data_IF_636870999061
#
_entry.id   IF_636870999061
#
_cell.length_a   1.000
_cell.length_b   1.000
_cell.length_c   1.000
_cell.angle_alpha   90.00
_cell.angle_beta   90.00
_cell.angle_gamma   90.00
#
_symmetry.space_group_name_H-M   'P 1'
#
loop_
_entity.id
_entity.type
_entity.pdbx_description
1 polymer ?
#
# COMPACT_ATOMS: atom_id res chain seq x y z
N UNK A 1 -23.94 -3.38 0.68
CA UNK A 1 -22.87 -4.85 0.59
C UNK A 1 -22.00 -4.21 -0.61
N UNK A 2 -20.28 -5.14 0.25
CA UNK A 2 -19.59 -5.18 -0.87
C UNK A 2 -19.81 -6.01 -1.95
N UNK A 3 -19.59 -5.84 -3.21
CA UNK A 3 -20.03 -6.28 -4.14
C UNK A 3 -18.61 -6.31 -5.37
N UNK A 4 -18.16 -7.43 -5.75
CA UNK A 4 -17.19 -7.27 -6.77
C UNK A 4 -17.73 -6.18 -8.09
N UNK A 5 -17.06 -5.74 -9.23
CA UNK A 5 -17.88 -5.18 -10.65
C UNK A 5 -18.36 -6.51 -11.28
N UNK A 6 -19.93 -6.35 -11.55
CA UNK A 6 -20.92 -7.45 -12.13
C UNK A 6 -21.24 -6.67 -13.79
N UNK A 7 -20.57 -7.48 -14.60
CA UNK A 7 -21.25 -6.88 -15.78
C UNK A 7 -22.85 -6.50 -15.97
N UNK A 8 -23.65 -7.95 -15.47
CA UNK A 8 -25.04 -8.19 -15.34
C UNK A 8 -25.95 -7.00 -14.86
N UNK A 9 -25.16 -6.39 -13.45
CA UNK A 9 -25.52 -5.54 -12.81
C UNK A 9 -25.28 -3.86 -13.10
N UNK A 10 -26.29 -2.79 -13.64
CA UNK A 10 -26.30 -1.72 -13.71
C UNK A 10 -25.89 -1.26 -12.47
N UNK A 11 -24.60 -0.52 -12.04
CA UNK A 11 -23.79 0.20 -11.15
C UNK A 11 -24.35 1.89 -11.25
N UNK A 12 -25.45 1.72 -10.53
CA UNK A 12 -26.09 3.25 -11.09
C UNK A 12 -26.62 3.78 -12.11
N UNK A 13 -27.59 4.69 -12.45
CA UNK A 13 -28.07 4.93 -13.61
C UNK A 13 -26.93 6.00 -14.57
N UNK A 14 -26.16 4.94 -15.09
CA UNK A 14 -25.89 5.21 -16.50
C UNK A 14 -25.96 4.24 -17.73
N UNK A 15 -26.49 4.35 -18.52
CA UNK A 15 -25.87 3.32 -19.79
C UNK A 15 -24.63 3.63 -20.38
N UNK A 16 -23.72 3.47 -20.29
CA UNK A 16 -22.70 3.83 -20.92
C UNK A 16 -21.84 2.41 -20.60
N UNK A 17 -20.83 1.31 -20.52
CA UNK A 17 -19.60 1.00 -20.68
C UNK A 17 -18.69 1.75 -19.53
N UNK A 18 -19.20 1.72 -18.09
CA UNK A 18 -18.33 2.97 -17.15
C UNK A 18 -17.10 1.99 -17.09
N UNK A 19 -15.57 2.74 -17.44
CA UNK A 19 -14.47 2.83 -17.41
C UNK A 19 -14.02 2.32 -16.50
N UNK A 20 -13.19 1.11 -16.11
CA UNK A 20 -13.18 0.23 -14.58
C UNK A 20 -12.35 1.81 -14.03
N UNK A 21 -12.68 2.08 -12.77
CA UNK A 21 -12.12 2.88 -11.67
C UNK A 21 -10.74 2.15 -11.59
N UNK A 22 -10.33 4.09 -11.48
CA UNK A 22 -8.46 3.76 -10.70
C UNK A 22 -8.75 3.83 -9.63
N UNK A 23 -7.40 2.97 -9.07
CA UNK A 23 -6.74 2.74 -7.98
C UNK A 23 -5.80 3.02 -7.60
N UNK A 24 -4.99 3.44 -6.19
CA UNK A 24 -3.81 3.67 -6.07
C UNK A 24 -3.44 3.59 -4.64
N UNK A 25 -2.47 2.44 -4.25
CA UNK A 25 -1.97 2.02 -3.53
C UNK A 25 -0.58 2.47 -2.66
N UNK A 26 -0.11 3.42 -1.42
CA UNK A 26 1.83 3.44 -1.37
C UNK A 26 1.66 2.10 -0.19
N UNK A 27 2.56 1.28 -0.54
CA UNK A 27 3.10 0.81 0.13
C UNK A 27 4.68 1.19 1.18
N UNK A 28 4.79 0.83 2.37
CA UNK A 28 6.36 1.81 2.59
C UNK A 28 6.90 0.81 3.42
N UNK A 29 8.35 0.74 3.16
CA UNK A 29 8.89 0.08 4.33
C UNK A 29 10.27 1.32 4.58
N UNK A 30 10.27 1.55 6.36
CA UNK A 30 11.22 2.28 6.87
C UNK A 30 12.60 1.80 6.97
N UNK A 31 13.82 2.38 6.73
CA UNK A 31 15.43 2.62 7.41
C UNK A 31 15.86 2.06 5.57
N UNK A 32 15.21 2.22 4.48
CA UNK A 32 15.78 2.01 3.23
C UNK A 32 15.88 0.31 2.78
N UNK A 33 16.89 0.54 1.88
CA UNK A 33 17.04 -1.01 1.05
C UNK A 33 18.21 -1.70 1.21
N UNK A 34 18.86 -2.44 0.75
CA UNK A 34 19.99 -3.03 0.13
C UNK A 34 20.11 -2.82 -1.18
N UNK A 35 21.34 -1.53 -1.07
CA UNK A 35 21.78 -1.09 -2.25
C UNK A 35 22.44 -1.78 -3.05
N UNK A 36 23.68 -3.04 -2.82
CA UNK A 36 24.10 -3.81 -3.81
C UNK A 36 23.11 -4.49 -4.44
N UNK A 37 21.92 -4.95 -4.34
CA UNK A 37 20.22 -5.77 -4.38
C UNK A 37 19.33 -5.40 -4.98
N UNK A 38 19.54 -3.62 -5.17
CA UNK A 38 18.54 -2.70 -5.46
C UNK A 38 19.18 -2.76 -7.16
N UNK A 39 18.78 -3.15 -8.39
CA UNK A 39 18.94 -2.56 -9.57
C UNK A 39 18.00 -3.92 -10.63
N UNK A 40 17.93 -2.54 -11.55
CA UNK A 40 16.66 -3.13 -13.04
C UNK A 40 17.90 -2.81 -13.85
N UNK A 41 17.43 -3.73 -15.24
CA UNK A 41 17.76 -3.18 -16.50
C UNK A 41 17.62 -3.67 -17.46
N UNK A 42 17.66 -3.05 -18.50
CA UNK A 42 16.18 -3.40 -19.97
C UNK A 42 14.99 -2.89 -19.70
N UNK A 43 14.16 -3.69 -20.24
CA UNK A 43 12.57 -3.42 -20.21
C UNK A 43 11.63 -4.61 -20.70
N UNK A 44 10.56 -4.76 -20.37
CA UNK A 44 9.60 -5.23 -20.95
C UNK A 44 9.82 -7.01 -19.96
N UNK A 45 9.38 -8.01 -20.94
CA UNK A 45 9.94 -9.34 -20.20
C UNK A 45 11.21 -9.70 -20.12
N UNK A 46 11.89 -8.81 -20.73
CA UNK A 46 13.17 -9.51 -20.83
C UNK A 46 14.43 -8.36 -19.52
N UNK A 47 13.56 -7.83 -18.88
CA UNK A 47 13.72 -6.78 -17.45
C UNK A 47 14.64 -7.95 -16.64
N UNK A 48 15.97 -7.49 -16.27
CA UNK A 48 16.66 -8.15 -15.51
C UNK A 48 16.42 -7.57 -14.27
N UNK A 49 16.33 -8.17 -13.04
CA UNK A 49 16.30 -7.77 -11.61
C UNK A 49 16.82 -8.36 -11.09
N UNK A 50 17.46 -7.28 -10.46
CA UNK A 50 18.67 -7.58 -9.03
C UNK A 50 18.29 -8.68 -7.53
N UNK A 51 18.42 -9.00 -6.59
CA UNK A 51 18.43 -9.58 -6.05
C UNK A 51 17.01 -9.91 -5.10
N UNK A 52 16.73 -8.63 -4.44
CA UNK A 52 16.31 -7.87 -3.54
C UNK A 52 14.57 -7.67 -4.26
N UNK A 53 14.73 -7.68 -5.88
CA UNK A 53 13.44 -7.12 -6.67
C UNK A 53 12.80 -8.61 -7.61
N UNK A 54 13.52 -10.09 -7.39
CA UNK A 54 13.25 -10.92 -7.75
C UNK A 54 12.20 -11.60 -7.46
N UNK A 55 11.27 -10.66 -6.18
CA UNK A 55 10.17 -11.23 -6.16
C UNK A 55 8.93 -10.83 -6.71
N UNK A 56 9.34 -9.99 -8.36
CA UNK A 56 8.87 -9.27 -9.03
C UNK A 56 8.50 -9.74 -10.39
N UNK A 57 9.62 -10.89 -10.67
CA UNK A 57 9.99 -11.28 -12.00
C UNK A 57 8.85 -12.20 -12.90
N UNK A 58 7.37 -12.60 -12.21
CA UNK A 58 6.47 -12.57 -12.82
C UNK A 58 5.76 -11.21 -13.57
N UNK A 59 6.07 -10.25 -12.59
CA UNK A 59 5.44 -8.94 -12.67
C UNK A 59 5.86 -8.05 -13.80
N UNK A 60 7.12 -8.20 -14.18
CA UNK A 60 8.05 -7.42 -15.17
C UNK A 60 7.38 -6.37 -16.46
N UNK A 61 6.12 -6.95 -17.27
CA UNK A 61 5.43 -6.64 -18.22
C UNK A 61 4.72 -5.19 -17.01
N UNK A 62 4.31 -4.99 -15.96
CA UNK A 62 3.40 -4.30 -15.45
C UNK A 62 4.34 -3.34 -14.34
N UNK A 63 5.57 -3.49 -14.56
CA UNK A 63 6.36 -2.74 -13.47
C UNK A 63 7.48 -2.14 -14.17
N UNK A 64 7.12 -0.69 -13.10
CA UNK A 64 8.63 -0.21 -13.46
C UNK A 64 9.21 0.40 -12.18
N UNK A 65 10.83 0.29 -12.42
CA UNK A 65 11.58 0.52 -11.10
C UNK A 65 12.34 1.76 -11.57
N UNK A 66 11.82 2.92 -10.97
CA UNK A 66 12.42 4.06 -11.17
C UNK A 66 13.73 4.71 -9.83
N UNK A 67 14.69 5.18 -10.22
CA UNK A 67 15.91 5.53 -9.70
C UNK A 67 15.96 7.03 -9.87
N UNK A 68 16.81 7.43 -8.77
CA UNK A 68 17.06 9.13 -8.93
C UNK A 68 16.17 9.40 -8.10
N UNK A 69 14.92 9.43 -7.83
CA UNK A 69 13.96 10.68 -7.51
C UNK A 69 14.33 10.73 -5.78
N UNK A 70 14.04 11.89 -5.49
CA UNK A 70 14.19 12.65 -3.94
C UNK A 70 13.44 13.37 -3.50
N UNK A 71 13.43 13.37 -2.35
CA UNK A 71 12.81 14.49 -1.76
C UNK A 71 13.27 15.58 -0.94
N UNK A 72 13.07 17.35 -2.04
CA UNK A 72 14.31 18.04 -1.41
C UNK A 72 13.95 18.59 0.35
N UNK A 73 12.94 18.35 0.65
CA UNK A 73 12.56 18.74 2.23
C UNK A 73 12.77 17.60 3.37
N UNK A 74 13.61 16.48 2.91
CA UNK A 74 13.83 15.50 3.51
C UNK A 74 15.16 15.40 3.35
N UNK A 75 16.09 16.54 2.99
CA UNK A 75 17.43 16.39 2.37
C UNK A 75 18.22 17.16 3.47
N UNK A 76 19.15 16.93 4.12
CA UNK A 76 19.85 18.12 5.20
C UNK A 76 19.29 18.50 6.22
N UNK A 77 17.72 18.26 6.91
CA UNK A 77 17.18 18.67 7.58
C UNK A 77 17.35 17.32 9.32
N UNK A 78 18.53 16.27 8.80
CA UNK A 78 17.65 15.26 9.82
C UNK A 78 18.33 13.96 9.35
N UNK A 79 18.11 13.00 9.96
CA UNK A 79 17.80 11.27 9.62
C UNK A 79 16.16 11.04 10.70
N UNK A 80 15.65 9.92 9.66
CA UNK A 80 14.60 9.00 9.81
C UNK A 80 13.52 10.11 10.47
N UNK A 81 13.06 10.48 11.71
CA UNK A 81 11.47 11.22 11.11
C UNK A 81 11.48 12.20 10.49
N UNK A 82 12.96 13.54 9.86
CA UNK A 82 13.33 14.52 8.81
C UNK A 82 12.94 13.67 7.38
N UNK A 83 13.00 12.46 7.43
CA UNK A 83 13.29 11.79 6.00
C UNK A 83 11.90 10.74 5.75
N UNK A 84 11.26 10.68 7.11
CA UNK A 84 10.11 10.10 7.04
C UNK A 84 8.32 10.42 6.80
N UNK A 85 8.49 11.42 7.76
CA UNK A 85 6.95 11.75 7.97
C UNK A 85 6.40 12.56 6.62
N UNK A 86 7.13 13.19 5.76
CA UNK A 86 7.01 13.82 4.15
C UNK A 86 6.85 13.20 3.19
N UNK A 87 7.32 11.92 3.10
CA UNK A 87 7.78 11.06 2.10
C UNK A 87 6.04 10.90 1.19
N UNK A 88 5.30 11.25 1.37
CA UNK A 88 4.23 11.26 0.75
C UNK A 88 3.29 13.00 0.56
N UNK A 89 4.27 13.54 1.04
CA UNK A 89 3.41 15.22 1.26
C UNK A 89 4.54 15.79 0.66
N UNK A 90 5.68 15.35 0.65
CA UNK A 90 6.89 16.82 -0.22
C UNK A 90 6.99 17.78 1.09
N UNK A 91 6.18 18.20 2.37
CA UNK A 91 6.57 19.00 2.98
C UNK A 91 7.89 19.41 3.54
N UNK A 92 7.69 20.68 3.95
CA UNK A 92 9.15 20.48 5.28
C UNK A 92 8.11 20.14 6.41
N UNK A 93 9.15 19.42 7.66
CA UNK A 93 8.90 19.30 8.64
C UNK A 93 9.31 19.85 9.87
N UNK A 94 8.43 20.27 10.87
CA UNK A 94 9.14 21.59 11.91
C UNK A 94 9.15 20.37 12.94
N UNK A 95 10.40 20.87 13.44
CA UNK A 95 10.95 20.28 15.20
C UNK A 95 9.95 20.63 16.35
N UNK A 96 10.08 19.63 17.27
CA UNK A 96 9.38 20.33 18.43
C UNK A 96 7.76 19.65 18.65
N UNK A 97 7.24 20.38 19.10
CA UNK A 97 5.72 19.58 19.68
C UNK A 97 4.81 19.64 18.70
N UNK A 98 4.95 20.80 17.89
CA UNK A 98 3.59 21.08 16.72
C UNK A 98 4.48 20.06 15.47
N UNK A 99 3.31 19.59 15.02
CA UNK A 99 3.53 19.08 13.80
C UNK A 99 3.42 19.63 12.41
N UNK A 100 3.91 19.71 11.36
CA UNK A 100 3.73 20.06 10.30
C UNK A 100 4.26 18.86 9.36
N UNK A 101 3.07 18.28 8.70
CA UNK A 101 3.74 17.35 7.72
C UNK A 101 3.12 17.45 6.26
N UNK A 102 2.13 18.79 6.14
CA UNK A 102 1.26 19.03 4.43
C UNK A 102 0.35 17.73 4.97
N UNK A 103 -0.81 18.12 3.98
CA UNK A 103 -1.68 17.41 3.52
C UNK A 103 -0.84 16.05 2.04
N UNK A 104 -0.99 14.69 2.20
CA UNK A 104 0.15 13.91 1.41
C UNK A 104 -1.25 13.51 0.33
N UNK A 105 -0.35 12.87 -0.79
CA UNK A 105 -0.64 12.73 -2.03
C UNK A 105 -1.80 11.95 -2.20
N UNK A 106 -1.92 10.62 -1.16
CA UNK A 106 -3.05 9.63 -1.03
C UNK A 106 -4.29 10.48 -0.78
N UNK A 107 -4.07 11.40 0.70
CA UNK A 107 -5.32 12.07 0.98
C UNK A 107 -5.67 13.02 -0.14
N UNK A 108 -5.25 13.84 -1.40
CA UNK A 108 -5.79 14.73 -2.25
C UNK A 108 -6.56 13.90 -2.95
N UNK A 109 -5.71 12.55 -3.08
CA UNK A 109 -6.71 11.71 -4.09
C UNK A 109 -7.98 11.18 -2.96
N UNK A 110 -8.06 10.88 -1.93
CA UNK A 110 -8.85 10.62 -1.06
C UNK A 110 -10.26 11.14 -0.76
N UNK A 111 -9.67 13.01 -1.19
CA UNK A 111 -10.73 13.75 -1.16
C UNK A 111 -11.20 13.90 -2.66
N UNK A 112 -10.12 13.58 -3.67
CA UNK A 112 -11.24 13.87 -5.18
C UNK A 112 -12.29 12.38 -5.19
N UNK A 113 -12.36 11.22 -4.96
CA UNK A 113 -12.64 10.32 -4.77
C UNK A 113 -13.83 10.09 -3.61
N UNK A 114 -14.25 10.79 -2.53
CA UNK A 114 -14.89 10.92 -1.42
C UNK A 114 -16.19 10.77 -1.45
N UNK A 115 -16.50 11.13 -2.97
CA UNK A 115 -18.31 11.50 -3.54
C UNK A 115 -18.66 9.96 -4.16
N UNK A 116 -17.67 8.98 -4.02
CA UNK A 116 -17.23 7.99 -5.38
C UNK A 116 -17.25 6.52 -4.39
N UNK A 117 -16.94 6.72 -3.50
CA UNK A 117 -16.52 5.42 -2.21
C UNK A 117 -17.06 5.58 -0.96
N UNK A 118 -17.44 4.63 -0.48
CA UNK A 118 -18.06 4.50 0.62
C UNK A 118 -17.25 4.67 1.95
N UNK A 119 -15.76 4.30 1.30
CA UNK A 119 -14.25 4.81 2.18
C UNK A 119 -13.79 5.44 1.78
N UNK A 120 -13.31 7.07 1.99
CA UNK A 120 -12.19 7.52 1.00
C UNK A 120 -10.93 7.45 1.09
N UNK A 121 -10.28 6.69 2.27
CA UNK A 121 -8.85 6.21 2.16
C UNK A 121 -9.11 5.04 3.27
N UNK A 122 -8.27 4.09 2.56
CA UNK A 122 -7.62 3.40 3.75
C UNK A 122 -6.09 3.17 3.92
N UNK A 123 -6.05 3.60 5.58
CA UNK A 123 -4.73 3.90 5.76
C UNK A 123 -4.22 2.65 6.86
N UNK A 124 -3.46 1.59 6.68
CA UNK A 124 -3.49 0.30 7.38
C UNK A 124 -1.91 0.51 7.70
N UNK A 125 -1.44 -0.26 8.72
CA UNK A 125 -0.20 -0.43 8.88
C UNK A 125 0.10 -2.05 9.60
N UNK A 126 1.18 -2.55 9.71
CA UNK A 126 1.78 -3.75 10.36
C UNK A 126 2.83 -3.46 11.96
N UNK A 127 2.70 -2.18 12.16
CA UNK A 127 3.80 -1.89 13.22
C UNK A 127 2.93 -0.32 14.07
N UNK A 128 2.78 -0.70 15.15
CA UNK A 128 2.07 0.47 16.25
C UNK A 128 2.91 2.21 15.99
N UNK A 129 2.32 3.09 16.31
CA UNK A 129 3.17 4.03 15.70
C UNK A 129 3.63 4.50 17.63
N UNK A 130 4.81 4.65 17.45
CA UNK A 130 5.26 5.57 18.87
C UNK A 130 5.48 6.50 19.00
N UNK A 131 5.60 6.91 20.01
CA UNK A 131 5.52 8.26 20.64
C UNK A 131 6.66 9.40 21.36
N UNK A 132 6.96 9.95 21.55
CA UNK A 132 7.98 10.92 22.25
C UNK A 132 8.80 11.66 21.01
N UNK A 133 10.44 11.76 20.98
CA UNK A 133 11.11 12.74 20.20
C UNK A 133 12.56 11.77 19.66
N UNK A 134 12.53 12.28 18.65
CA UNK A 134 13.85 11.77 18.10
C UNK A 134 14.91 12.88 18.45
N UNK A 135 16.61 12.50 18.84
CA UNK A 135 17.29 13.28 19.29
C UNK A 135 17.88 14.39 17.56
N UNK A 136 17.07 14.27 17.17
CA UNK A 136 17.36 16.05 15.84
C UNK A 136 15.66 16.32 16.21
N UNK A 137 14.99 16.28 17.51
CA UNK A 137 13.98 17.12 17.94
C UNK A 137 12.74 16.86 16.98
N UNK A 138 12.40 16.06 16.09
CA UNK A 138 11.81 15.63 15.23
C UNK A 138 10.92 14.98 16.10
N UNK A 139 9.43 14.96 16.49
CA UNK A 139 8.40 14.66 16.86
C UNK A 139 8.31 12.79 16.34
N UNK A 140 8.51 12.04 16.93
CA UNK A 140 8.59 10.56 16.35
C UNK A 140 7.22 9.66 15.49
N UNK A 141 6.06 11.03 15.75
CA UNK A 141 5.23 10.64 14.50
C UNK A 141 5.36 10.65 13.14
N UNK A 142 6.23 11.42 13.19
CA UNK A 142 7.08 11.64 11.81
C UNK A 142 7.46 10.18 11.78
N UNK A 143 8.35 9.67 12.34
CA UNK A 143 8.69 8.47 11.58
C UNK A 143 7.55 7.19 11.53
N UNK A 144 5.92 7.11 12.46
CA UNK A 144 5.16 6.26 12.67
C UNK A 144 4.05 7.06 11.35
N UNK A 145 3.91 7.63 10.77
CA UNK A 145 2.66 7.94 9.79
C UNK A 145 3.42 8.79 9.13
N UNK A 146 2.92 8.57 7.48
CA UNK A 146 3.38 9.09 6.42
C UNK A 146 1.94 9.66 5.93
N UNK A 147 0.37 9.36 5.97
CA UNK A 147 -0.43 9.67 5.13
C UNK A 147 -1.02 10.78 6.19
N UNK A 148 -1.21 12.24 5.33
CA UNK A 148 -1.66 13.30 6.45
C UNK A 148 -2.81 14.07 6.18
N UNK A 149 -3.87 14.08 6.62
CA UNK A 149 -5.55 14.47 6.47
C UNK A 149 -5.29 16.45 5.95
N UNK A 150 -4.09 16.82 6.62
CA UNK A 150 -3.65 18.36 6.79
C UNK A 150 -2.46 18.83 7.45
N UNK A 151 -1.88 19.98 7.31
CA UNK A 151 -0.49 19.92 7.64
C UNK A 151 0.07 19.90 9.49
N UNK A 152 -1.22 19.46 10.13
CA UNK A 152 -0.81 18.93 11.53
C UNK A 152 -1.41 17.82 12.12
N UNK A 153 -1.64 17.22 11.51
CA UNK A 153 -2.28 15.78 11.60
C UNK A 153 -2.52 14.73 10.65
N UNK A 154 -1.81 13.59 11.54
CA UNK A 154 -1.50 12.30 10.40
C UNK A 154 -2.82 11.73 10.45
N UNK A 155 -3.20 10.53 9.56
CA UNK A 155 -4.06 10.10 9.70
C UNK A 155 -3.68 9.08 10.50
N UNK A 156 -4.55 8.62 11.42
CA UNK A 156 -4.61 7.47 12.11
C UNK A 156 -4.32 5.95 11.38
N UNK A 157 -3.45 5.13 11.42
CA UNK A 157 -3.72 3.60 10.70
C UNK A 157 -4.55 2.74 11.80
N UNK A 158 -4.62 1.85 10.78
CA UNK A 158 -5.30 0.98 11.69
C UNK A 158 -4.63 -0.55 11.63
N UNK A 159 -4.03 -0.71 12.30
CA UNK A 159 -3.33 -2.08 12.64
C UNK A 159 -3.88 -3.16 12.91
N UNK A 160 -5.09 -3.39 13.36
CA UNK A 160 -6.02 -4.51 13.47
C UNK A 160 -6.85 -5.10 12.14
N UNK A 161 -5.86 -6.35 11.81
CA UNK A 161 -6.78 -7.00 10.22
C UNK A 161 -8.34 -7.03 10.93
N UNK A 162 -8.46 -7.40 11.97
CA UNK A 162 -9.62 -7.73 12.26
C UNK A 162 -11.37 -6.06 12.04
N UNK A 163 -10.46 -5.19 12.39
CA UNK A 163 -10.86 -4.15 12.54
C UNK A 163 -10.62 -3.24 10.91
N UNK A 164 -9.31 -3.62 10.06
CA UNK A 164 -10.01 -3.16 8.96
C UNK A 164 -10.46 -3.87 7.87
N UNK A 165 -10.89 -5.22 8.19
CA UNK A 165 -11.58 -6.13 7.28
C UNK A 165 -12.92 -5.57 7.51
N UNK A 166 -13.39 -5.28 9.08
CA UNK A 166 -14.68 -5.20 9.12
C UNK A 166 -15.01 -3.76 9.07
N UNK A 167 -14.18 -2.66 8.47
CA UNK A 167 -14.46 -1.48 7.70
C UNK A 167 -14.94 -1.40 6.37
N UNK A 168 -15.01 -2.68 5.51
CA UNK A 168 -14.74 -2.78 3.84
C UNK A 168 -16.79 -3.17 4.12
N UNK A 169 -17.11 -3.26 5.65
CA UNK A 169 -18.56 -4.30 5.56
C UNK A 169 -19.20 -3.37 6.31
N UNK A 170 -20.63 -3.01 6.16
CA UNK A 170 -21.21 -2.14 6.72
C UNK A 170 -21.71 -2.75 8.06
N UNK A 171 -21.15 -2.35 9.19
CA UNK A 171 -21.18 -3.56 10.57
C UNK A 171 -21.37 -2.88 11.62
N UNK A 172 -22.78 -2.14 11.30
CA UNK A 172 -23.51 -1.30 12.39
C UNK A 172 -24.55 -2.10 13.31
N UNK A 173 -24.63 -1.76 14.55
CA UNK A 173 -25.87 -2.79 15.76
C UNK A 173 -25.36 -4.09 15.66
N UNK A 174 -26.37 -4.55 16.17
CA UNK A 174 -26.27 -6.19 16.42
C UNK A 174 -25.84 -6.88 15.13
N UNK A 175 -25.41 -6.25 14.50
CA UNK A 175 -24.26 -7.55 12.81
C UNK A 175 -22.88 -7.22 13.31
N UNK A 176 -22.65 -6.29 14.34
CA UNK A 176 -21.34 -6.57 14.20
C UNK A 176 -20.40 -7.93 15.00
N UNK A 177 -21.50 -8.53 15.75
CA UNK A 177 -21.26 -9.75 16.47
C UNK A 177 -21.06 -11.09 15.40
N UNK A 178 -21.78 -10.89 14.52
CA UNK A 178 -21.74 -12.13 13.21
C UNK A 178 -20.57 -12.26 12.11
N UNK A 179 -20.59 -13.11 11.71
CA UNK A 179 -19.42 -13.53 10.59
C UNK A 179 -19.72 -12.89 9.42
N UNK A 180 -19.03 -12.28 8.77
CA UNK A 180 -19.67 -11.01 7.12
C UNK A 180 -19.78 -12.42 6.46
N UNK A 181 -19.54 -13.73 6.42
CA UNK A 181 -19.86 -14.76 5.46
C UNK A 181 -21.32 -14.90 5.37
N UNK A 182 -21.77 -15.18 7.13
CA UNK A 182 -22.95 -15.60 6.84
C UNK A 182 -24.10 -14.52 6.80
N UNK A 183 -23.18 -13.20 6.59
CA UNK A 183 -24.51 -11.99 6.18
C UNK A 183 -24.50 -12.10 4.40
N UNK A 184 -23.68 -11.88 4.21
CA UNK A 184 -23.08 -11.83 2.75
C UNK A 184 -24.05 -13.16 2.26
N UNK A 185 -23.75 -14.41 2.59
CA UNK A 185 -24.08 -15.27 1.79
C UNK A 185 -25.67 -15.54 1.42
N UNK A 186 -26.85 -14.95 2.25
CA UNK A 186 -28.07 -14.99 1.80
C UNK A 186 -28.37 -14.02 0.39
N UNK A 187 -28.01 -12.44 0.69
CA UNK A 187 -28.12 -11.59 -0.27
C UNK A 187 -27.20 -12.12 -1.72
N UNK A 188 -26.10 -13.13 -1.32
CA UNK A 188 -25.33 -13.48 -2.40
C UNK A 188 -26.01 -14.75 -3.42
N UNK A 189 -26.64 -15.66 -2.83
CA UNK A 189 -27.63 -17.07 -2.96
C UNK A 189 -28.94 -16.13 -3.61
N UNK A 190 -29.78 -14.95 -3.34
CA UNK A 190 -30.70 -14.41 -3.97
C UNK A 190 -29.64 -13.38 -5.36
N UNK A 191 -28.78 -12.67 -5.66
CA UNK A 191 -28.00 -12.13 -6.70
C UNK A 191 -27.61 -13.48 -7.51
N UNK A 192 -27.20 -14.40 -7.36
CA UNK A 192 -26.81 -15.53 -8.13
C UNK A 192 -28.11 -16.02 -9.35
N UNK A 193 -29.04 -15.60 -8.76
CA UNK A 193 -30.34 -16.19 -9.66
C UNK A 193 -30.53 -14.70 -10.57
N UNK A 194 -29.55 -13.66 -10.59
CA UNK A 194 -30.25 -12.64 -11.20
C UNK A 194 -29.04 -12.44 -12.58
N UNK A 195 -27.76 -12.40 -12.12
CA UNK A 195 -26.54 -12.36 -12.51
C UNK A 195 -26.13 -13.54 -13.64
N UNK A 196 -25.22 -13.28 -14.60
CA UNK A 196 -25.06 -13.62 -15.65
C UNK A 196 -24.15 -14.94 -15.18
N UNK A 197 -23.47 -15.67 -16.33
CA UNK A 197 -22.95 -17.00 -16.00
C UNK A 197 -21.38 -16.39 -15.44
N UNK A 198 -20.86 -15.33 -16.01
CA UNK A 198 -19.56 -14.86 -15.80
C UNK A 198 -19.51 -14.43 -14.55
N UNK A 199 -20.32 -13.65 -14.05
CA UNK A 199 -20.59 -12.54 -12.85
C UNK A 199 -20.74 -13.79 -11.71
N UNK A 200 -21.61 -15.04 -11.97
CA UNK A 200 -21.74 -15.69 -10.56
C UNK A 200 -20.24 -16.21 -10.38
N UNK A 201 -19.51 -16.87 -11.55
CA UNK A 201 -17.79 -16.98 -11.24
C UNK A 201 -17.13 -15.74 -10.61
N UNK A 202 -17.71 -14.89 -10.60
CA UNK A 202 -16.93 -13.79 -10.29
C UNK A 202 -17.54 -13.50 -8.30
N UNK A 203 -18.27 -13.75 -8.76
CA UNK A 203 -18.92 -13.33 -7.03
C UNK A 203 -18.57 -14.45 -6.24
N UNK A 204 -18.46 -16.31 -7.07
CA UNK A 204 -18.09 -17.34 -5.66
C UNK A 204 -16.65 -16.96 -5.55
N UNK A 205 -15.74 -16.23 -6.95
CA UNK A 205 -14.54 -15.82 -6.30
C UNK A 205 -14.28 -15.13 -4.96
N UNK A 206 -15.28 -14.30 -5.44
CA UNK A 206 -15.05 -13.00 -4.30
C UNK A 206 -15.41 -13.73 -2.89
N UNK A 207 -16.67 -14.27 -2.54
CA UNK A 207 -17.29 -14.85 -1.48
C UNK A 207 -15.69 -15.60 -0.99
N UNK A 208 -14.88 -16.54 -1.60
CA UNK A 208 -14.22 -17.69 -1.72
C UNK A 208 -13.17 -16.43 -1.05
N UNK A 209 -13.09 -15.45 -1.23
CA UNK A 209 -12.12 -15.03 -1.24
C UNK A 209 -11.88 -13.81 0.32
N UNK A 210 -13.28 -13.55 0.54
CA UNK A 210 -13.58 -12.90 2.09
C UNK A 210 -13.39 -13.96 3.07
N UNK A 211 -14.64 -15.24 2.85
CA UNK A 211 -13.91 -16.62 3.47
C UNK A 211 -12.35 -17.01 3.85
N UNK A 212 -11.60 -16.92 3.08
CA UNK A 212 -10.14 -17.18 3.44
C UNK A 212 -9.40 -16.20 4.21
N UNK A 213 -10.37 -14.90 4.13
CA UNK A 213 -9.56 -13.73 4.82
C UNK A 213 -10.35 -13.73 6.44
N UNK A 214 -11.00 -13.90 6.26
CA UNK A 214 -11.80 -13.77 7.87
C UNK A 214 -11.37 -15.07 8.60
N UNK A 215 -11.46 -16.52 7.68
CA UNK A 215 -10.48 -17.77 8.36
C UNK A 215 -9.24 -17.68 8.79
N UNK A 216 -8.36 -16.79 7.91
CA UNK A 216 -7.20 -16.25 8.49
C UNK A 216 -6.91 -15.01 9.89
N UNK A 217 -8.09 -14.38 9.66
CA UNK A 217 -8.13 -13.36 11.10
C UNK A 217 -8.28 -14.46 12.25
N UNK A 218 -9.29 -15.26 12.14
CA UNK A 218 -10.09 -16.44 12.95
C UNK A 218 -8.66 -17.27 13.53
N UNK A 219 -7.86 -17.40 12.60
CA UNK A 219 -7.07 -18.59 12.85
C UNK A 219 -5.90 -18.15 13.55
N UNK A 220 -4.80 -16.88 13.23
CA UNK A 220 -3.93 -16.15 13.54
C UNK A 220 -4.54 -15.61 15.11
N UNK A 221 -5.69 -15.75 15.82
CA UNK A 221 -6.15 -15.55 17.24
C UNK A 221 -5.94 -16.77 18.33
N UNK A 222 -6.56 -17.87 17.11
CA UNK A 222 -6.12 -19.38 17.95
C UNK A 222 -5.34 -19.87 18.32
N UNK A 223 -4.17 -19.74 18.25
CA UNK A 223 -2.69 -19.71 18.48
C UNK A 223 -2.50 -19.73 20.12
N UNK A 224 -2.84 -18.30 20.69
CA UNK A 224 -3.32 -18.31 22.49
C UNK A 224 -4.21 -18.81 22.92
N UNK A 225 -5.42 -19.07 22.76
CA UNK A 225 -6.49 -19.93 23.37
C UNK A 225 -7.12 -21.20 22.45
N UNK A 226 -6.58 -22.69 23.01
CA UNK A 226 -6.53 -23.78 22.51
C UNK A 226 -7.93 -24.50 22.15
N UNK A 227 -9.01 -23.18 21.75
CA UNK A 227 -10.26 -23.96 21.43
C UNK A 227 -10.22 -23.16 19.91
N UNK A 228 -10.35 -24.67 19.06
CA UNK A 228 -10.76 -24.16 17.73
C UNK A 228 -12.08 -24.38 17.62
N UNK A 229 -12.99 -23.44 17.54
CA UNK A 229 -13.86 -23.57 16.61
C UNK A 229 -14.23 -22.42 15.41
N UNK A 230 -13.90 -23.26 14.53
CA UNK A 230 -13.56 -23.00 12.79
C UNK A 230 -14.98 -22.72 12.12
N UNK A 231 -16.28 -22.90 12.92
CA UNK A 231 -17.73 -23.05 12.28
C UNK A 231 -18.16 -21.98 13.03
N UNK A 232 -17.86 -20.82 13.83
CA UNK A 232 -17.89 -20.01 14.48
C UNK A 232 -18.59 -19.10 13.78
N UNK A 233 -20.23 -18.69 14.22
CA UNK A 233 -20.93 -17.51 13.59
C UNK A 233 -20.41 -16.68 14.32
N UNK A 234 -19.62 -16.45 15.00
CA UNK A 234 -18.98 -14.98 15.68
C UNK A 234 -18.15 -14.45 15.10
N UNK A 235 -18.27 -13.40 14.74
CA UNK A 235 -16.96 -12.00 13.83
C UNK A 235 -15.56 -12.48 14.97
N UNK A 236 -14.77 -12.44 14.34
CA UNK A 236 -13.12 -12.61 14.72
C UNK A 236 -12.90 -11.55 16.06
N UNK A 237 -12.34 -11.88 17.23
CA UNK A 237 -11.90 -10.99 18.19
C UNK A 237 -10.74 -9.90 17.48
N UNK A 238 -10.59 -8.70 18.30
CA UNK A 238 -9.58 -7.55 17.86
C UNK A 238 -8.49 -8.00 18.64
N UNK A 239 -7.03 -7.57 17.59
CA UNK A 239 -5.93 -7.81 17.97
C UNK A 239 -4.76 -7.78 17.38
N UNK A 240 -3.28 -8.29 17.25
CA UNK A 240 -2.81 -8.06 15.92
C UNK A 240 -1.86 -10.10 16.04
N UNK A 241 -1.78 -10.23 14.96
CA UNK A 241 -1.35 -11.49 14.53
C UNK A 241 -0.34 -11.38 15.28
N UNK A 242 0.71 -12.80 15.95
CA UNK A 242 1.87 -12.67 16.06
C UNK A 242 3.14 -12.88 14.99
N UNK A 243 2.83 -13.23 14.25
CA UNK A 243 3.73 -13.29 12.93
C UNK A 243 3.35 -12.35 12.20
N UNK A 244 4.54 -11.91 12.14
CA UNK A 244 4.88 -10.39 10.72
C UNK A 244 4.48 -10.56 9.56
N UNK A 245 4.37 -12.02 8.94
CA UNK A 245 3.77 -12.86 7.80
C UNK A 245 2.92 -12.75 7.94
N UNK A 246 2.17 -13.06 8.80
CA UNK A 246 0.60 -13.35 8.23
C UNK A 246 -0.25 -11.77 7.95
N UNK A 247 0.79 -10.66 9.14
CA UNK A 247 0.03 -9.87 8.97
C UNK A 247 0.22 -9.08 7.99
N UNK A 248 0.87 -8.73 7.57
CA UNK A 248 1.39 -8.14 6.28
C UNK A 248 0.52 -8.75 4.88
N UNK A 249 0.39 -10.02 5.03
CA UNK A 249 -0.20 -10.70 3.83
C UNK A 249 -1.88 -10.80 4.26
N UNK A 250 -2.13 -10.42 5.42
CA UNK A 250 -4.04 -9.89 5.81
C UNK A 250 -4.29 -8.80 5.56
N UNK A 251 -2.92 -7.52 5.49
CA UNK A 251 -2.82 -6.40 5.35
C UNK A 251 -3.32 -5.95 3.53
N UNK A 252 -2.36 -6.65 2.90
CA UNK A 252 -2.45 -6.91 1.28
C UNK A 252 -3.86 -7.50 1.39
N UNK A 253 -4.52 -8.64 1.73
CA UNK A 253 -5.61 -9.34 1.49
C UNK A 253 -6.83 -8.10 1.55
N UNK A 254 -6.83 -7.47 2.48
CA UNK A 254 -7.84 -6.36 3.00
C UNK A 254 -7.73 -5.30 1.52
N UNK A 255 -6.75 -5.01 1.19
CA UNK A 255 -6.42 -3.74 0.29
C UNK A 255 -6.88 -4.40 -1.33
N UNK A 256 -6.57 -5.73 -1.21
CA UNK A 256 -6.78 -6.42 -2.57
C UNK A 256 -8.74 -6.28 -2.63
N UNK A 257 -9.47 -6.96 -1.66
CA UNK A 257 -10.81 -6.82 -2.22
C UNK A 257 -11.40 -5.85 -1.16
N UNK A 258 -10.57 -4.51 -0.77
CA UNK A 258 -11.46 -3.02 -0.76
C UNK A 258 -11.08 -2.45 -2.10
N UNK A 259 -10.04 -2.61 -2.82
CA UNK A 259 -10.37 -2.67 -4.77
C UNK A 259 -11.31 -3.12 -5.33
N UNK A 260 -11.20 -4.67 -5.33
CA UNK A 260 -12.23 -5.36 -6.30
C UNK A 260 -13.38 -5.07 -6.10
N UNK A 261 -13.84 -4.46 -4.49
CA UNK A 261 -15.37 -3.72 -4.52
C UNK A 261 -15.19 -3.13 -4.62
N UNK A 262 -14.65 -1.62 -4.79
CA UNK A 262 -14.59 -0.23 -5.57
C UNK A 262 -15.01 0.14 -3.48
N UNK A 263 -14.94 -0.17 -2.81
CA UNK A 263 -14.61 0.25 -1.15
C UNK A 263 -14.58 1.68 -1.27
N UNK A 264 -13.00 1.42 -1.52
CA UNK A 264 -11.90 2.49 -1.55
C UNK A 264 -11.27 2.71 -3.17
N UNK A 265 -10.79 3.76 -3.81
CA UNK A 265 -10.06 4.09 -4.47
C UNK A 265 -8.43 3.99 -3.84
N UNK A 266 -8.86 4.65 -2.96
CA UNK A 266 -7.18 5.01 -1.89
C UNK A 266 -6.26 3.72 -1.19
N UNK A 267 -5.73 3.65 -0.96
CA UNK A 267 -5.14 2.70 -0.07
C UNK A 267 -3.46 3.04 0.59
N UNK A 268 -3.12 3.56 1.53
CA UNK A 268 -1.62 3.02 2.13
C UNK A 268 -1.21 1.97 3.13
N UNK A 269 -0.11 2.02 2.95
CA UNK A 269 -0.01 0.35 3.82
C UNK A 269 1.75 0.22 4.28
N UNK A 270 1.80 0.91 5.66
CA UNK A 270 2.82 0.95 6.11
C UNK A 270 3.04 -0.32 6.71
N UNK A 271 4.45 -1.25 6.17
CA UNK A 271 4.59 -2.20 6.47
C UNK A 271 5.31 -2.73 7.87
N UNK A 272 6.71 -1.42 7.82
CA UNK A 272 7.21 -1.06 8.58
C UNK A 272 7.49 0.39 9.24
N UNK A 273 7.25 0.94 10.48
CA UNK A 273 7.86 2.05 10.48
C UNK A 273 9.13 2.39 10.10
N UNK A 274 9.56 3.45 10.12
CA UNK A 274 11.26 4.29 10.68
C UNK A 274 11.14 3.67 11.55
N UNK A 275 12.69 3.85 12.23
CA UNK A 275 13.04 3.18 13.30
C UNK A 275 12.14 1.97 14.45
N UNK A 276 11.85 1.31 13.15
CA UNK A 276 11.23 0.19 13.39
C UNK A 276 11.51 -1.30 14.30
N UNK A 277 11.37 -1.46 15.36
CA UNK A 277 11.43 -2.99 16.22
C UNK A 277 11.37 -4.23 16.34
N UNK A 278 10.83 -4.36 15.01
CA UNK A 278 10.37 -5.57 14.57
C UNK A 278 12.02 -6.32 14.01
N UNK A 279 11.30 -7.55 14.29
CA UNK A 279 12.40 -8.82 14.39
C UNK A 279 12.08 -10.03 12.98
N UNK A 280 12.92 -10.73 12.24
CA UNK A 280 12.63 -11.50 11.58
C UNK A 280 13.66 -12.83 11.86
N UNK A 281 13.27 -13.56 12.26
CA UNK A 281 13.71 -14.67 12.96
C UNK A 281 13.52 -15.74 11.78
N UNK A 282 12.41 -15.93 11.25
CA UNK A 282 12.48 -16.97 9.97
C UNK A 282 12.98 -16.60 8.61
N UNK A 283 13.88 -15.32 8.52
CA UNK A 283 14.89 -15.23 7.89
C UNK A 283 16.12 -15.24 8.24
N UNK A 284 16.51 -15.92 9.51
CA UNK A 284 17.90 -15.70 9.90
C UNK A 284 18.21 -14.48 10.25
N UNK A 285 17.25 -13.83 10.97
CA UNK A 285 17.88 -12.33 11.31
C UNK A 285 17.85 -11.93 12.84
N UNK A 286 18.22 -11.49 13.63
CA UNK A 286 18.50 -11.88 15.23
C UNK A 286 18.43 -10.66 15.91
N UNK A 287 18.70 -9.61 14.97
CA UNK A 287 18.78 -8.40 15.45
C UNK A 287 16.94 -7.17 14.84
N UNK A 288 17.15 -6.31 15.06
CA UNK A 288 15.55 -5.51 14.76
C UNK A 288 15.78 -5.05 13.52
N UNK A 289 14.67 -4.76 12.60
CA UNK A 289 14.64 -4.12 11.32
C UNK A 289 15.62 -2.86 11.85
N UNK A 290 15.73 -2.05 12.07
CA UNK A 290 16.61 -0.58 12.44
C UNK A 290 17.77 -0.77 12.67
N UNK A 291 18.40 -1.68 13.61
CA UNK A 291 19.96 -1.82 13.61
C UNK A 291 20.36 -2.83 12.59
N UNK A 292 19.49 -3.72 11.99
CA UNK A 292 20.31 -4.29 10.63
C UNK A 292 19.93 -3.50 9.95
N UNK A 293 19.24 -2.38 9.18
CA UNK A 293 19.70 -1.54 8.42
C UNK A 293 20.96 -0.56 8.31
N UNK A 294 21.37 -0.55 9.07
CA UNK A 294 22.68 -0.35 9.38
C UNK A 294 23.92 -0.75 8.81
N UNK A 295 23.45 -1.86 8.40
CA UNK A 295 24.67 -3.25 7.43
C UNK A 295 23.63 -3.54 6.41
N UNK A 296 23.23 -2.38 5.62
CA UNK A 296 22.67 -2.22 4.51
C UNK A 296 23.32 -3.24 3.11
N UNK A 297 24.44 -3.30 3.24
CA UNK A 297 25.55 -4.23 2.43
C UNK A 297 25.42 -5.64 2.78
N UNK A 298 24.99 -6.17 3.63
CA UNK A 298 24.77 -7.63 4.30
C UNK A 298 23.52 -8.61 3.20
N UNK A 299 23.78 -9.70 3.59
CA UNK A 299 23.23 -10.45 3.11
C UNK A 299 21.98 -10.52 3.77
N UNK A 300 21.67 -10.37 5.57
CA UNK A 300 21.20 -10.61 6.24
C UNK A 300 19.48 -9.17 5.82
N UNK A 301 20.29 -7.88 5.85
CA UNK A 301 19.09 -6.94 5.04
C UNK A 301 19.05 -7.28 3.83
N UNK A 302 19.84 -7.73 3.23
CA UNK A 302 19.13 -8.36 1.56
C UNK A 302 17.97 -8.77 2.02
N UNK A 303 18.18 -10.19 2.67
CA UNK A 303 16.38 -10.89 2.82
C UNK A 303 15.76 -10.21 3.31
N UNK A 304 15.72 -8.96 4.53
CA UNK A 304 14.39 -8.37 4.70
C UNK A 304 14.08 -7.64 3.82
N UNK A 305 15.01 -6.71 3.05
CA UNK A 305 14.61 -5.76 1.90
C UNK A 305 13.36 -6.75 0.72
N UNK A 306 14.33 -8.29 0.21
CA UNK A 306 13.47 -9.06 -0.31
C UNK A 306 12.02 -9.60 0.24
N UNK A 307 12.04 -9.90 1.22
CA UNK A 307 10.85 -10.32 2.05
C UNK A 307 9.85 -8.90 2.14
N UNK A 308 10.07 -7.54 2.51
CA UNK A 308 9.16 -6.49 1.86
C UNK A 308 8.85 -6.16 0.56
N UNK A 309 9.67 -6.50 -0.56
CA UNK A 309 9.70 -6.61 -1.85
C UNK A 309 8.89 -8.04 -2.00
N UNK A 310 8.24 -8.73 -1.37
CA UNK A 310 7.52 -9.92 -1.55
C UNK A 310 6.36 -9.76 -0.68
N UNK A 311 5.70 -8.73 -0.16
CA UNK A 311 4.79 -8.37 0.21
C UNK A 311 3.68 -7.55 -1.42
N UNK A 312 5.06 -6.48 -1.56
CA UNK A 312 3.98 -5.94 -2.77
C UNK A 312 3.80 -6.56 -4.35
N UNK A 313 4.84 -8.08 -4.30
CA UNK A 313 4.29 -9.07 -5.45
C UNK A 313 3.18 -9.48 -4.77
N UNK A 314 2.97 -10.19 -3.76
CA UNK A 314 1.67 -10.56 -3.59
C UNK A 314 0.38 -9.90 -3.61
N UNK A 315 0.64 -8.46 -3.02
CA UNK A 315 -0.53 -7.67 -3.38
C UNK A 315 -0.68 -7.70 -4.92
N UNK A 316 -0.15 -7.57 -5.76
CA UNK A 316 0.09 -7.26 -6.85
C UNK A 316 -0.61 -8.21 -7.83
N UNK A 317 0.04 -9.57 -7.69
CA UNK A 317 -0.21 -11.02 -8.18
C UNK A 317 -2.27 -11.24 -7.64
N UNK A 318 -2.17 -11.25 -6.68
CA UNK A 318 -4.01 -11.31 -5.66
C UNK A 318 -4.26 -10.08 -6.67
N UNK A 319 -4.03 -8.44 -6.72
CA UNK A 319 -5.15 -7.74 -7.55
C UNK A 319 -5.07 -8.36 -9.40
N UNK A 320 -3.97 -8.93 -9.61
CA UNK A 320 -3.90 -9.61 -11.56
C UNK A 320 -4.93 -10.75 -11.33
N UNK A 321 -5.07 -11.46 -10.51
CA UNK A 321 -5.59 -12.61 -10.28
C UNK A 321 -6.83 -12.26 -10.58
N UNK A 322 -7.62 -11.26 -9.77
CA UNK A 322 -9.28 -10.81 -10.29
C UNK A 322 -9.49 -9.65 -11.33
N UNK A 323 -10.53 -10.48 -11.95
CA UNK A 323 -10.80 -9.86 -13.31
C UNK A 323 -11.95 -8.56 -13.24
N UNK A 324 -12.06 -7.60 -13.76
CA UNK A 324 -12.87 -6.43 -13.89
C UNK A 324 -12.90 -5.98 -15.05
N UNK A 325 -14.01 -6.48 -16.01
CA UNK A 325 -14.48 -5.87 -17.13
C UNK A 325 -12.93 -7.50 -18.30
N UNK A 326 -12.72 -7.31 -19.02
CA UNK A 326 -11.82 -7.47 -20.17
C UNK A 326 -10.37 -7.48 -19.53
N UNK A 327 -10.18 -6.41 -18.58
CA UNK A 327 -9.09 -6.31 -17.22
C UNK A 327 -9.12 -7.13 -16.18
N UNK A 328 -7.95 -6.59 -15.23
CA UNK A 328 -7.80 -6.85 -14.00
C UNK A 328 -7.89 -5.68 -13.27
N UNK A 329 -7.90 -6.16 -11.66
CA UNK A 329 -8.07 -4.90 -11.34
C UNK A 329 -5.94 -4.56 -10.72
N UNK A 330 -5.75 -5.23 -10.76
CA UNK A 330 -4.06 -4.52 -11.42
C UNK A 330 -3.67 -3.64 -12.54
N UNK A 331 -4.75 -3.53 -13.39
CA UNK A 331 -4.35 -3.48 -14.87
C UNK A 331 -5.09 -2.12 -14.63
N UNK A 332 -5.97 -1.91 -13.80
CA UNK A 332 -6.77 -0.74 -13.56
C UNK A 332 -6.50 0.02 -11.83
N UNK A 333 -5.39 -0.31 -11.84
CA UNK A 333 -4.21 -0.07 -10.27
C UNK A 333 -2.87 0.78 -10.89
N UNK A 334 -2.43 1.38 -9.59
CA UNK A 334 -1.19 1.96 -9.64
C UNK A 334 -0.66 1.44 -7.90
N UNK A 335 0.34 0.36 -7.50
CA UNK A 335 0.90 -0.16 -6.68
C UNK A 335 2.19 0.90 -6.44
N UNK A 336 2.36 1.93 -5.80
CA UNK A 336 3.63 2.42 -5.54
C UNK A 336 4.09 1.82 -3.91
N UNK A 337 5.77 1.47 -4.34
CA UNK A 337 6.27 1.12 -3.10
C UNK A 337 7.19 2.39 -3.17
N UNK A 338 7.56 2.90 -2.10
CA UNK A 338 8.69 3.71 -1.29
C UNK A 338 9.63 3.44 -0.35
N UNK A 339 10.69 3.79 -0.16
CA UNK A 339 11.39 3.81 1.29
C UNK A 339 11.81 5.48 1.53
N UNK A 340 11.81 5.52 2.82
CA UNK A 340 12.40 7.09 3.13
C UNK A 340 14.07 7.27 2.95
N UNK A 341 14.81 5.99 2.34
CA UNK A 341 16.21 6.34 2.39
C UNK A 341 16.82 5.33 1.16
N UNK A 342 17.78 5.48 0.80
CA UNK A 342 18.67 4.56 -0.66
C UNK A 342 19.64 3.80 0.74
N UNK A 343 20.24 4.02 1.39
CA UNK A 343 20.95 3.57 2.42
C UNK A 343 20.86 3.78 4.07
N UNK A 344 20.53 2.46 5.02
CA UNK A 344 20.18 2.57 6.46
C UNK A 344 21.91 2.94 7.04
N UNK A 345 23.01 2.78 6.41
CA UNK A 345 24.02 3.03 7.06
C UNK A 345 24.34 4.91 6.46
N UNK A 346 23.82 4.58 5.97
CA UNK A 346 24.62 6.19 5.45
C UNK A 346 23.52 7.50 5.91
N UNK A 347 22.03 7.00 5.82
CA UNK A 347 20.26 7.48 5.81
C UNK A 347 20.90 7.96 4.40
N UNK A 348 20.98 7.80 3.36
CA UNK A 348 21.07 8.59 2.36
C UNK A 348 19.63 8.74 1.85
N UNK A 349 19.17 9.87 1.86
CA UNK A 349 17.82 10.53 1.65
C UNK A 349 18.09 11.63 0.07
N UNK A 350 18.80 11.58 -0.82
CA UNK A 350 19.08 11.69 -1.42
C UNK A 350 18.64 10.59 -2.54
N UNK A 351 18.01 9.74 -3.19
CA UNK A 351 17.36 9.38 -4.17
C UNK A 351 16.51 8.03 -2.84
N UNK A 352 15.74 7.68 -3.60
CA UNK A 352 14.46 6.94 -2.98
C UNK A 352 14.33 5.90 -3.63
N UNK A 353 14.22 4.47 -3.46
CA UNK A 353 13.54 3.28 -4.31
C UNK A 353 12.08 3.53 -4.37
N UNK A 354 11.82 3.77 -5.22
CA UNK A 354 11.05 3.53 -5.98
C UNK A 354 10.37 2.78 -7.06
N UNK A 355 9.12 1.99 -6.74
CA UNK A 355 8.50 1.01 -7.78
C UNK A 355 7.25 1.28 -8.09
N UNK A 356 6.65 1.11 -9.12
CA UNK A 356 5.47 1.30 -9.46
C UNK A 356 4.67 -0.31 -10.44
N UNK A 357 3.92 -0.20 -9.97
CA UNK A 357 2.78 -1.84 -10.62
C UNK A 357 2.11 -1.55 -10.98
N UNK A 358 1.29 -1.91 -11.66
CA UNK A 358 0.04 -2.04 -12.75
C UNK A 358 0.14 -0.96 -13.84
N UNK A 359 -0.62 -0.83 -14.39
CA UNK A 359 -1.64 0.21 -15.74
C UNK A 359 -2.07 1.18 -15.42
N UNK A 360 -3.21 1.42 -14.36
CA UNK A 360 -4.02 2.83 -13.76
C UNK A 360 -4.84 2.98 -14.96
N UNK A 361 -5.30 1.98 -15.02
CA UNK A 361 -6.24 2.36 -17.05
C UNK A 361 -5.66 2.37 -18.07
N UNK A 362 -4.40 1.64 -18.40
CA UNK A 362 -3.41 1.94 -19.55
C UNK A 362 -2.96 3.53 -19.98
N UNK A 363 -3.36 4.02 -18.66
CA UNK A 363 -2.58 5.70 -18.77
C UNK A 363 -0.94 5.51 -18.06
N UNK A 364 -0.72 4.60 -17.42
CA UNK A 364 0.66 4.34 -16.66
C UNK A 364 1.47 3.49 -17.89
N UNK A 365 2.59 3.71 -18.50
CA UNK A 365 3.33 2.68 -19.41
C UNK A 365 4.28 2.14 -18.55
N UNK A 366 4.06 0.39 -18.66
CA UNK A 366 4.62 -0.40 -17.57
C UNK A 366 5.74 -1.22 -18.39
N UNK A 367 6.76 -1.46 -18.04
CA UNK A 367 7.37 -2.05 -18.69
C UNK A 367 9.09 -1.96 -18.32
N UNK A 368 9.33 -0.59 -17.37
CA UNK A 368 10.13 0.24 -17.65
C UNK A 368 11.51 0.21 -16.79
N UNK A 369 12.87 0.59 -16.88
CA UNK A 369 13.77 0.64 -16.41
C UNK A 369 13.75 2.58 -16.21
N UNK A 370 13.18 3.49 -15.16
CA UNK A 370 13.33 4.66 -15.10
C UNK A 370 14.33 5.61 -14.69
N UNK A 371 15.69 5.95 -15.18
CA UNK A 371 16.78 6.82 -14.62
C UNK A 371 16.81 7.99 -14.63
N UNK A 372 16.58 8.82 -13.50
CA UNK A 372 16.71 10.27 -13.29
C UNK A 372 17.91 10.59 -12.67
N UNK A 373 18.84 9.64 -12.38
CA UNK A 373 20.20 10.04 -11.65
C UNK A 373 20.51 11.00 -13.12
N UNK A 374 21.29 12.29 -12.56
CA UNK A 374 22.17 12.94 -13.15
C UNK A 374 21.14 14.13 -14.31
N UNK A 375 19.69 14.24 -13.84
CA UNK A 375 19.23 14.80 -14.81
C UNK A 375 18.73 16.26 -14.52
N UNK A 376 19.43 16.51 -13.08
CA UNK A 376 19.73 17.60 -11.91
C UNK A 376 18.23 17.27 -10.95
N UNK A 377 18.71 18.39 -10.22
CA UNK A 377 17.47 18.19 -8.82
C UNK A 377 15.63 18.81 -9.44
N UNK A 378 15.80 19.60 -10.19
CA UNK A 378 14.63 20.16 -10.62
C UNK A 378 13.82 18.78 -11.34
N UNK A 379 15.03 17.89 -12.07
CA UNK A 379 13.71 17.20 -12.69
C UNK A 379 14.15 15.13 -12.51
N UNK A 380 14.17 15.61 -11.25
CA UNK A 380 13.80 14.48 -10.28
C UNK A 380 13.12 14.58 -8.89
N UNK A 381 12.37 15.64 -8.92
CA UNK A 381 11.64 16.01 -6.99
C UNK A 381 10.67 14.75 -7.54
N UNK A 382 10.69 13.91 -6.38
CA UNK A 382 9.87 12.87 -5.65
C UNK A 382 7.97 12.84 -6.11
N UNK A 383 8.07 14.90 -5.76
CA UNK A 383 6.50 15.52 -5.40
C UNK A 383 6.05 15.50 -7.35
N UNK A 384 7.13 15.06 -8.88
CA UNK A 384 6.63 15.64 -9.36
C UNK A 384 6.07 14.31 -10.15
N UNK A 385 6.38 12.87 -9.19
CA UNK A 385 5.86 12.07 -9.76
C UNK A 385 4.72 12.30 -9.13
N UNK A 386 4.29 12.68 -7.90
CA UNK A 386 2.95 12.41 -7.40
C UNK A 386 2.05 13.21 -8.35
N UNK A 387 2.35 14.38 -8.73
CA UNK A 387 1.76 15.33 -10.02
C UNK A 387 1.43 14.19 -11.35
N UNK A 388 2.19 13.69 -11.63
CA UNK A 388 2.12 13.30 -13.11
C UNK A 388 0.84 11.13 -12.72
N UNK A 389 0.87 11.59 -11.23
CA UNK A 389 -0.25 10.15 -10.88
C UNK A 389 -1.15 10.46 -10.25
N UNK A 390 -1.46 11.86 -10.09
CA UNK A 390 -2.45 12.52 -9.69
C UNK A 390 -3.32 12.75 -11.31
N UNK A 391 -2.72 13.53 -11.77
CA UNK A 391 -3.22 13.68 -13.29
C UNK A 391 -3.95 12.14 -13.78
N UNK A 392 -2.90 11.53 -13.78
CA UNK A 392 -3.54 10.20 -14.35
C UNK A 392 -5.06 9.67 -13.66
N UNK A 393 -5.16 9.69 -12.40
CA UNK A 393 -6.26 9.79 -11.83
C UNK A 393 -6.97 10.86 -11.59
N UNK A 394 -7.12 12.20 -12.33
CA UNK A 394 -8.04 13.16 -12.77
C UNK A 394 -7.91 14.70 -11.35
N UNK A 395 -7.05 14.23 -10.66
CA UNK A 395 -6.46 15.63 -9.80
C UNK A 395 -5.67 16.35 -10.67
N UNK A 396 -6.26 17.75 -11.29
CA UNK A 396 -5.43 18.82 -11.81
C UNK A 396 -4.41 19.63 -10.92
N UNK A 397 -3.76 19.47 -10.24
CA UNK A 397 -2.95 20.76 -9.43
C UNK A 397 -1.91 21.01 -9.98
N UNK A 398 -1.79 22.45 -9.72
CA UNK A 398 -0.76 23.81 -10.80
C UNK A 398 0.75 23.79 -9.59
N UNK A 399 0.50 22.29 -8.51
CA UNK A 399 1.70 22.39 -7.56
C UNK A 399 1.68 21.53 -7.11
N UNK A 400 2.55 20.35 -6.03
CA UNK A 400 2.48 19.48 -5.06
C UNK A 400 3.91 19.56 -3.85
N UNK A 401 4.03 19.56 -3.35
CA UNK A 401 4.83 19.69 -2.24
C UNK A 401 6.15 20.79 -2.93
N UNK A 402 7.48 20.03 -3.37
CA UNK A 402 8.48 21.10 -3.81
C UNK A 402 8.01 21.11 -5.25
N UNK A 403 7.16 20.34 -6.23
CA UNK A 403 7.10 20.21 -7.56
C UNK A 403 6.25 21.07 -8.17
N UNK A 404 6.36 21.67 -9.47
CA UNK A 404 5.21 22.53 -10.56
C UNK A 404 4.86 22.00 -11.23
N UNK A 405 5.45 21.09 -12.01
CA UNK A 405 5.67 20.27 -13.24
C UNK A 405 5.58 18.88 -12.49
N UNK A 406 4.92 17.92 -13.85
CA UNK A 406 4.94 16.01 -13.52
C UNK A 406 5.96 15.91 -14.42
N UNK A 407 6.17 14.83 -13.63
CA UNK A 407 7.69 13.84 -14.01
C UNK A 407 7.31 13.32 -15.37
N UNK A 408 8.21 13.77 -16.02
CA UNK A 408 8.59 13.49 -17.22
C UNK A 408 8.99 11.77 -17.85
N UNK A 409 8.68 11.66 -18.73
CA UNK A 409 8.57 10.44 -19.38
C UNK A 409 8.05 9.38 -18.06
N UNK A 410 6.96 9.35 -17.57
CA UNK A 410 6.50 8.81 -16.88
C UNK A 410 5.26 7.43 -17.70
#
# INVERSE_FOLDING_TARGET
>A
MALPWLESLPFGAQPAAAAAPKRFAALFMGNGISPPNWSASGAGANMVLGKSLEPLASLRPKLNVVSGLFNRQATGVGIHPGQTGNILSGAALQRGAVLRGGTSMDQVLAAHFEDETAQSSLVLGCEQPITGYHETNFSMAYSSHISWQNANSPVPMEVYPSLAFDSLFDNQGNRRNQSILDRVRNQAASLNNEVSHSDRAKLDEYLTSVREVERRIQRNRSQGSGVRNQNSTRRPENGLPEDIREHMRLMCDIIALAFQTDKTRVATLLMCRDLSGLFYPFLDVRTAHHPTSHEDHSDAYERVTRYYVSQIAYLANRLAAMREGESTVLDNSCLMFVSNMWSGSQHDSRKLPVLLVGGLGGTLTTGRVLDYNGRGDDNRKLCSLYLSLMNRMGVRAEGFGDATTPLAGL
#
